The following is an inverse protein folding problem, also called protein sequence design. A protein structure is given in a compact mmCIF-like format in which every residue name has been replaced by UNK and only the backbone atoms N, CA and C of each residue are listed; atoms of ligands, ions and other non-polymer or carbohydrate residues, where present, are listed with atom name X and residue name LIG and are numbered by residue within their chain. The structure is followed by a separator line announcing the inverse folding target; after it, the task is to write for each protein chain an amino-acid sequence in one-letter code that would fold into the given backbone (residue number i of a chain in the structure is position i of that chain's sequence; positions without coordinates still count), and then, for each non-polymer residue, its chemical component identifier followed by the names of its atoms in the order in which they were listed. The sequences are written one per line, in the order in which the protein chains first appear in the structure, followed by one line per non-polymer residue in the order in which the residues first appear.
data_IF_487087246383
#
_entry.id   IF_487087246383
#
_cell.length_a   1.000
_cell.length_b   1.000
_cell.length_c   1.000
_cell.angle_alpha   90.00
_cell.angle_beta   90.00
_cell.angle_gamma   90.00
#
_symmetry.space_group_name_H-M   'P 1'
#
loop_
_entity.id
_entity.type
_entity.pdbx_description
1 polymer ?
#
# COMPACT_ATOMS: atom_id res chain seq x y z
N UNK A 1 9.38 -3.65 -18.43
CA UNK A 1 9.61 -3.16 -17.52
C UNK A 1 9.05 -1.84 -17.18
N UNK A 2 8.25 -2.22 -15.80
CA UNK A 2 7.52 -0.99 -15.43
C UNK A 2 8.21 0.53 -15.43
N UNK A 3 7.87 1.05 -15.46
CA UNK A 3 7.92 2.79 -16.32
C UNK A 3 7.64 3.99 -15.29
N UNK A 4 7.03 3.40 -14.08
CA UNK A 4 6.77 4.00 -12.93
C UNK A 4 7.40 3.91 -11.83
N UNK A 5 8.44 3.47 -11.66
CA UNK A 5 9.17 3.30 -10.14
C UNK A 5 8.52 2.74 -9.40
N UNK A 6 7.39 2.35 -9.60
CA UNK A 6 6.93 1.59 -8.07
C UNK A 6 7.43 -0.20 -8.04
N UNK A 7 7.62 -0.45 -6.80
CA UNK A 7 8.69 -1.03 -6.67
C UNK A 7 7.52 -1.72 -5.27
N UNK A 8 7.69 -3.20 -5.04
CA UNK A 8 7.12 -4.29 -4.52
C UNK A 8 8.05 -5.21 -4.22
N UNK A 9 7.55 -5.84 -2.82
CA UNK A 9 8.51 -6.62 -2.09
C UNK A 9 7.88 -7.35 -1.11
N UNK A 10 8.37 -9.20 -1.62
CA UNK A 10 7.47 -10.23 -0.71
C UNK A 10 8.00 -9.71 0.95
N UNK A 11 7.36 -10.10 1.97
CA UNK A 11 7.52 -9.36 3.18
C UNK A 11 7.90 -11.37 3.39
N UNK A 12 8.42 -11.19 5.25
CA UNK A 12 9.08 -12.36 5.09
C UNK A 12 7.46 -12.84 6.38
N UNK A 13 6.80 -13.75 7.11
CA UNK A 13 5.79 -14.35 7.75
C UNK A 13 6.70 -15.45 7.90
N UNK A 14 6.56 -15.58 9.53
CA UNK A 14 6.86 -16.65 10.36
C UNK A 14 5.67 -17.13 11.04
N UNK A 15 5.68 -18.66 10.97
CA UNK A 15 4.84 -18.77 12.29
C UNK A 15 5.49 -18.65 13.41
N UNK A 16 4.32 -18.95 14.30
CA UNK A 16 4.71 -18.37 15.97
C UNK A 16 4.47 -19.89 16.56
N UNK A 17 5.14 -20.12 18.22
CA UNK A 17 4.97 -21.38 18.84
C UNK A 17 4.51 -20.78 19.97
N UNK A 18 3.26 -21.57 20.35
CA UNK A 18 3.13 -21.45 21.83
C UNK A 18 4.46 -22.26 22.82
N UNK A 19 4.79 -21.35 24.14
CA UNK A 19 5.65 -21.54 24.54
C UNK A 19 5.70 -22.82 25.60
N UNK A 20 4.36 -23.27 25.73
CA UNK A 20 4.11 -24.18 26.73
C UNK A 20 4.42 -25.69 25.67
N UNK A 21 3.54 -25.98 24.79
CA UNK A 21 3.37 -27.20 24.13
C UNK A 21 4.16 -27.07 22.33
N UNK A 22 4.49 -26.13 22.04
CA UNK A 22 4.95 -25.80 20.74
C UNK A 22 4.18 -25.73 19.75
N UNK A 23 2.88 -26.18 19.93
CA UNK A 23 2.48 -25.78 18.68
C UNK A 23 2.19 -24.31 18.13
N UNK A 24 1.82 -24.34 16.66
CA UNK A 24 1.32 -22.81 16.24
C UNK A 24 0.61 -22.08 16.30
N UNK A 25 0.42 -21.07 17.26
CA UNK A 25 -0.16 -20.49 18.09
C UNK A 25 -0.66 -19.09 17.33
N UNK A 26 -0.05 -18.72 15.77
CA UNK A 26 -0.21 -17.43 14.93
C UNK A 26 1.21 -17.65 13.74
N UNK A 27 1.32 -16.33 13.76
CA UNK A 27 2.40 -15.80 12.86
C UNK A 27 2.65 -14.05 13.19
N UNK A 28 4.21 -13.90 12.31
CA UNK A 28 3.96 -12.74 12.47
C UNK A 28 4.80 -12.19 11.60
N UNK A 29 4.26 -11.19 10.52
CA UNK A 29 4.52 -10.50 9.40
C UNK A 29 5.72 -9.13 9.49
N UNK A 30 6.64 -9.36 9.25
CA UNK A 30 7.83 -8.59 8.98
C UNK A 30 7.69 -7.45 7.80
N UNK A 31 7.39 -5.97 8.45
CA UNK A 31 6.71 -4.90 7.51
C UNK A 31 7.88 -3.92 7.17
N UNK A 32 8.41 -3.90 8.48
CA UNK A 32 10.05 -3.15 8.11
C UNK A 32 10.96 -3.00 9.45
N UNK A 33 12.13 -3.01 9.01
CA UNK A 33 13.48 -3.40 9.95
C UNK A 33 14.37 -2.12 9.72
N UNK A 34 14.92 -1.62 10.60
CA UNK A 34 15.83 -0.40 10.17
C UNK A 34 16.96 -0.76 9.55
N UNK A 35 17.41 -2.18 9.38
CA UNK A 35 18.81 -2.48 8.87
C UNK A 35 17.98 -3.13 7.54
N UNK A 36 17.04 -2.93 7.28
CA UNK A 36 16.48 -3.42 5.79
C UNK A 36 16.59 -2.24 4.65
N UNK A 37 16.98 -2.38 3.58
CA UNK A 37 17.36 -1.50 2.67
C UNK A 37 16.20 -1.36 1.83
N UNK A 38 15.08 -1.59 2.11
CA UNK A 38 14.05 -1.30 1.18
C UNK A 38 13.33 -0.05 1.22
N UNK A 39 13.35 0.33 2.31
CA UNK A 39 13.38 1.52 3.17
C UNK A 39 14.06 2.49 3.03
N UNK A 40 14.45 3.84 2.30
CA UNK A 40 15.54 4.21 2.61
C UNK A 40 16.04 5.21 3.39
N UNK A 41 14.52 5.85 3.76
CA UNK A 41 14.11 7.05 5.12
C UNK A 41 13.74 6.39 5.83
N UNK A 42 14.39 6.35 7.25
CA UNK A 42 13.39 6.11 8.16
C UNK A 42 11.87 6.58 7.97
N UNK A 43 10.64 6.06 8.37
CA UNK A 43 9.95 6.64 8.52
C UNK A 43 8.58 7.31 9.54
N UNK A 44 8.84 8.37 8.92
CA UNK A 44 8.16 9.51 9.79
C UNK A 44 6.63 9.63 10.53
N UNK A 45 5.64 8.92 9.74
CA UNK A 45 4.68 8.85 10.24
C UNK A 45 3.85 7.07 9.79
N UNK A 46 3.63 6.66 10.48
CA UNK A 46 2.91 5.19 10.36
C UNK A 46 1.59 5.39 10.40
N UNK A 47 0.89 4.90 9.47
CA UNK A 47 -1.24 5.09 9.60
C UNK A 47 -1.57 3.75 9.38
N UNK A 48 -2.92 3.44 10.12
CA UNK A 48 -3.76 2.41 9.21
C UNK A 48 -5.13 3.06 8.10
N UNK A 49 -4.85 2.57 6.75
CA UNK A 49 -6.14 3.00 6.23
C UNK A 49 -7.11 1.97 6.10
N UNK A 50 -8.32 2.39 5.90
CA UNK A 50 -9.25 1.58 6.08
C UNK A 50 -9.99 1.53 4.59
N UNK A 51 -10.43 0.98 4.02
CA UNK A 51 -11.67 1.02 2.76
C UNK A 51 -12.77 0.14 2.93
N UNK A 52 -13.75 1.03 3.17
CA UNK A 52 -14.99 0.35 2.91
C UNK A 52 -15.19 -0.36 1.39
N UNK A 53 -16.10 -1.73 1.75
CA UNK A 53 -16.46 -2.49 0.30
C UNK A 53 -16.74 -1.29 -0.78
N UNK A 54 -16.21 -2.25 -2.21
CA UNK A 54 -16.11 -0.90 -3.15
C UNK A 54 -16.01 0.50 -3.28
N UNK A 55 -15.14 0.80 -2.29
CA UNK A 55 -14.96 1.88 -2.69
C UNK A 55 -13.55 2.25 -2.78
N UNK A 56 -13.36 3.50 -3.23
CA UNK A 56 -11.73 3.96 -3.73
C UNK A 56 -11.32 4.93 -3.11
N UNK A 57 -10.00 5.11 -2.42
CA UNK A 57 -9.22 5.91 -2.21
C UNK A 57 -8.22 6.68 -3.26
N UNK A 58 -7.97 8.06 -3.28
CA UNK A 58 -7.71 8.41 -4.57
C UNK A 58 -8.29 8.69 -5.60
N UNK A 59 -7.57 8.64 -6.65
CA UNK A 59 -6.77 8.82 -7.47
C UNK A 59 -5.81 10.42 -6.55
N UNK A 60 -5.03 10.19 -6.00
CA UNK A 60 -3.77 11.33 -5.75
C UNK A 60 -2.34 11.19 -5.98
N UNK A 61 -1.78 12.24 -6.03
CA UNK A 61 -0.34 12.25 -6.23
C UNK A 61 0.07 13.08 -4.55
N UNK A 62 1.14 12.28 -4.43
CA UNK A 62 2.41 13.33 -2.91
C UNK A 62 3.33 14.17 -3.94
N UNK A 63 3.16 14.82 -3.42
CA UNK A 63 5.01 15.85 -4.02
C UNK A 63 5.70 15.54 -3.27
N UNK A 64 5.91 15.31 -2.12
CA UNK A 64 7.01 14.80 -1.22
C UNK A 64 7.10 13.51 -0.35
N UNK A 65 6.23 13.28 -0.32
CA UNK A 65 5.81 12.49 0.32
C UNK A 65 6.15 10.96 -0.20
N UNK A 66 7.12 9.94 -0.09
CA UNK A 66 6.87 8.41 -0.58
C UNK A 66 6.76 7.82 0.74
N UNK A 67 5.34 6.73 0.10
CA UNK A 67 4.45 6.02 0.47
C UNK A 67 4.66 4.33 0.65
N UNK A 68 4.84 3.53 1.41
CA UNK A 68 4.74 2.12 1.46
C UNK A 68 3.60 1.84 2.49
N UNK A 69 2.83 0.81 1.55
CA UNK A 69 1.72 0.04 1.49
C UNK A 69 2.24 -1.23 2.00
N UNK A 70 1.06 -1.91 2.76
CA UNK A 70 0.95 -3.40 3.30
C UNK A 70 -0.34 -3.42 3.60
N UNK A 71 -0.98 -4.45 3.05
CA UNK A 71 -2.45 -4.77 3.26
C UNK A 71 -2.31 -5.64 4.20
N UNK A 72 -2.93 -5.63 5.42
CA UNK A 72 -2.67 -6.42 6.48
C UNK A 72 -4.26 -7.10 6.65
N UNK A 73 -5.50 -6.72 5.85
CA UNK A 73 -6.49 -7.61 6.12
C UNK A 73 -6.82 -7.34 5.02
N UNK A 74 -8.35 -8.20 3.95
CA UNK A 74 -9.15 -8.36 3.26
C UNK A 74 -8.30 -8.06 1.75
N UNK A 75 -8.45 -7.87 0.88
CA UNK A 75 -7.85 -7.42 -0.29
C UNK A 75 -8.22 -5.73 -0.44
N UNK A 76 -7.27 -5.59 -1.50
CA UNK A 76 -6.58 -4.06 -2.34
C UNK A 76 -6.24 -4.50 -3.36
N UNK A 77 -6.84 -3.48 -4.45
CA UNK A 77 -5.83 -3.32 -6.19
C UNK A 77 -6.01 -2.29 -6.00
N UNK A 78 -4.43 -1.79 -6.21
CA UNK A 78 -3.38 -0.51 -6.33
C UNK A 78 -3.55 -0.15 -7.79
N UNK A 79 -3.71 1.12 -8.12
CA UNK A 79 -3.48 1.63 -9.76
C UNK A 79 -2.76 2.37 -9.71
N UNK A 80 -1.58 2.61 -10.42
CA UNK A 80 -0.60 3.25 -10.76
C UNK A 80 -0.47 4.38 -12.06
N UNK A 81 -0.72 5.42 -12.40
CA UNK A 81 -0.60 6.36 -13.56
C UNK A 81 0.92 5.91 -13.74
N UNK A 82 0.94 5.57 -14.95
CA UNK A 82 2.53 5.45 -15.60
C UNK A 82 3.07 6.04 -16.41
N UNK A 83 3.95 6.73 -16.44
CA UNK A 83 4.86 7.84 -17.44
C UNK A 83 4.30 7.57 -18.70
N UNK A 84 3.89 7.34 -19.66
CA UNK A 84 3.37 6.66 -20.62
C UNK A 84 2.02 6.62 -20.77
N UNK A 85 1.22 6.92 -19.77
CA UNK A 85 -0.25 7.34 -19.47
C UNK A 85 -1.40 6.19 -19.47
N UNK A 86 -1.02 4.78 -19.81
CA UNK A 86 -1.11 3.82 -19.06
C UNK A 86 -1.35 2.95 -17.48
N UNK A 87 -2.41 2.48 -17.42
CA UNK A 87 -2.38 1.93 -16.22
C UNK A 87 -1.39 0.57 -15.27
N UNK A 88 -0.72 0.68 -14.56
CA UNK A 88 -0.27 -0.46 -13.99
C UNK A 88 -1.84 -0.79 -12.78
N UNK A 89 -2.13 -2.64 -12.48
CA UNK A 89 -3.44 -3.02 -11.18
C UNK A 89 -1.87 -3.85 -10.51
N UNK A 90 -2.33 -3.88 -9.27
CA UNK A 90 -1.60 -4.41 -8.13
C UNK A 90 -2.68 -5.11 -7.51
N UNK A 91 -2.71 -6.08 -7.25
CA UNK A 91 -3.88 -6.62 -6.69
C UNK A 91 -2.82 -7.16 -5.79
N UNK A 92 -3.31 -6.94 -3.87
CA UNK A 92 -2.46 -7.71 -2.96
C UNK A 92 -3.48 -8.08 -1.91
N UNK A 93 -3.23 -8.86 -1.17
CA UNK A 93 -3.97 -9.29 0.22
C UNK A 93 -3.27 -9.75 1.29
N UNK A 94 -3.87 -10.40 2.36
CA UNK A 94 -3.48 -10.50 3.62
C UNK A 94 -2.64 -11.60 3.98
N UNK A 95 -3.13 -12.62 2.55
CA UNK A 95 -2.43 -13.91 2.32
C UNK A 95 -0.97 -14.64 2.45
N UNK A 96 -0.72 -13.26 1.48
CA UNK A 96 0.43 -13.18 0.53
C UNK A 96 0.99 -11.72 1.34
N UNK A 97 1.71 -11.31 1.98
CA UNK A 97 2.01 -10.08 2.41
C UNK A 97 2.79 -9.44 1.56
N UNK A 98 2.61 -8.18 1.09
CA UNK A 98 3.73 -7.62 -0.06
C UNK A 98 4.44 -5.97 0.68
N UNK A 99 5.02 -5.28 0.38
CA UNK A 99 5.34 -4.21 0.85
C UNK A 99 5.53 -3.29 -0.86
N UNK A 100 4.87 -2.21 -1.07
CA UNK A 100 3.95 -1.33 -2.24
C UNK A 100 5.20 -0.20 -2.05
N UNK A 101 5.77 0.27 -2.82
CA UNK A 101 6.60 2.01 -2.27
C UNK A 101 6.03 2.44 -3.44
N UNK A 102 5.06 3.21 -3.71
CA UNK A 102 5.19 4.81 -4.19
C UNK A 102 5.65 5.99 -4.19
N UNK A 103 6.49 6.06 -5.28
CA UNK A 103 7.37 7.23 -4.63
C UNK A 103 6.93 8.60 -5.01
N UNK A 104 6.94 9.52 -4.24
CA UNK A 104 6.97 10.85 -4.50
C UNK A 104 6.50 11.27 -5.82
N UNK A 105 5.36 12.02 -6.73
CA UNK A 105 5.02 12.31 -8.06
C UNK A 105 4.54 11.41 -8.75
N UNK A 106 4.12 10.26 -8.00
CA UNK A 106 3.47 8.89 -8.73
C UNK A 106 2.14 9.09 -8.49
N UNK A 107 0.78 9.24 -9.05
CA UNK A 107 -0.18 9.23 -8.94
C UNK A 107 -1.06 8.03 -9.04
N UNK A 108 -1.37 7.65 -7.91
CA UNK A 108 -1.91 6.25 -7.24
C UNK A 108 -3.44 5.91 -7.24
N UNK A 109 -3.92 5.31 -6.77
CA UNK A 109 -5.28 4.69 -6.10
C UNK A 109 -5.24 3.86 -5.68
N UNK A 110 -6.31 3.41 -4.69
CA UNK A 110 -6.45 1.75 -4.40
C UNK A 110 -7.77 1.67 -4.37
N UNK A 111 -8.55 0.31 -4.47
CA UNK A 111 -9.94 0.12 -4.50
C UNK A 111 -10.26 -1.27 -3.39
N UNK A 112 -10.90 -1.54 -2.82
CA UNK A 112 -11.86 -2.47 -2.39
C UNK A 112 -12.57 -3.28 -3.23
N UNK A 113 -11.96 -4.33 -4.03
CA UNK A 113 -13.15 -4.60 -4.97
C UNK A 113 -14.25 -6.14 -3.82
N UNK A 114 -13.55 -6.06 -2.77
CA UNK A 114 -14.46 -7.70 -2.01
C UNK A 114 -15.83 -6.26 -1.17
N UNK A 115 -16.28 -7.61 -0.31
CA UNK A 115 -17.77 -7.23 0.22
C UNK A 115 -17.19 -6.54 1.77
N UNK A 116 -15.94 -6.98 2.24
CA UNK A 116 -15.37 -6.94 3.46
C UNK A 116 -14.51 -5.78 3.73
N UNK A 117 -14.43 -4.87 4.76
CA UNK A 117 -13.48 -3.67 4.70
C UNK A 117 -12.24 -4.26 4.66
N UNK A 118 -11.46 -3.78 4.01
CA UNK A 118 -9.21 -3.97 3.70
C UNK A 118 -8.89 -2.80 4.79
N UNK A 119 -7.68 -3.34 5.01
CA UNK A 119 -7.20 -2.32 6.54
C UNK A 119 -5.52 -2.41 5.48
N UNK A 120 -5.23 -1.60 5.24
CA UNK A 120 -4.10 -1.29 4.94
C UNK A 120 -3.09 -0.21 5.93
N UNK A 121 -1.69 -1.06 6.14
CA UNK A 121 -0.64 0.09 7.10
C UNK A 121 0.26 0.75 6.16
N UNK A 122 0.53 1.93 6.44
CA UNK A 122 1.18 2.91 5.31
C UNK A 122 1.99 3.53 6.43
N UNK A 123 3.41 3.29 5.63
CA UNK A 123 4.54 3.98 6.35
C UNK A 123 4.70 4.83 5.23
N UNK A 124 5.32 6.48 5.97
CA UNK A 124 5.68 7.38 5.00
C UNK A 124 7.04 8.07 5.61
N UNK A 125 7.63 8.88 4.71
CA UNK A 125 8.78 9.63 4.92
C UNK A 125 8.94 10.69 5.68
N UNK A 126 7.41 11.38 5.16
CA UNK A 126 7.06 12.34 5.48
C UNK A 126 6.04 12.75 6.38
N UNK A 127 5.52 13.45 7.44
CA UNK A 127 4.46 13.33 8.56
C UNK A 127 3.74 14.07 7.73
N UNK A 128 2.36 13.67 7.76
CA UNK A 128 1.12 14.84 7.49
C UNK A 128 1.17 15.76 8.48
N UNK A 129 0.71 16.98 7.78
CA UNK A 129 0.59 18.36 8.43
C UNK A 129 -0.26 19.19 7.75
N UNK A 130 -1.61 19.52 9.27
CA UNK A 130 -2.28 20.42 8.25
C UNK A 130 -1.97 21.55 7.18
N UNK A 131 -2.41 22.03 5.93
CA UNK A 131 -2.29 23.27 5.15
C UNK A 131 -1.04 22.82 4.70
N UNK A 132 -0.28 21.62 4.40
CA UNK A 132 0.94 21.58 4.00
C UNK A 132 1.28 21.91 2.15
N UNK A 133 -0.30 21.56 1.31
CA UNK A 133 -0.44 21.50 0.48
C UNK A 133 0.14 20.19 -0.36
N UNK A 134 0.84 19.15 0.31
CA UNK A 134 1.41 18.06 -0.21
C UNK A 134 0.86 17.32 -1.14
N UNK A 135 -0.78 17.06 -1.04
CA UNK A 135 -1.07 15.96 -1.70
C UNK A 135 -1.72 16.78 -2.92
N UNK A 136 -2.31 16.36 -3.66
CA UNK A 136 -3.02 16.82 -4.87
C UNK A 136 -4.14 15.60 -6.02
N UNK A 137 -5.05 15.85 -5.50
CA UNK A 137 -6.06 15.11 -6.13
C UNK A 137 -5.73 14.89 -8.09
N UNK A 138 -6.44 13.54 -8.10
CA UNK A 138 -5.83 13.38 -10.12
C UNK A 138 -6.84 13.06 -10.35
N UNK A 139 -7.14 12.82 -11.99
CA UNK A 139 -7.88 12.08 -12.12
C UNK A 139 -7.38 10.63 -13.39
N UNK A 140 -8.04 9.93 -13.40
CA UNK A 140 -7.37 8.87 -13.96
C UNK A 140 -8.41 8.64 -15.50
N UNK A 141 -7.74 9.27 -16.37
CA UNK A 141 -8.72 9.74 -17.13
C UNK A 141 -9.07 7.86 -18.39
N UNK A 142 -10.31 7.74 -18.27
CA UNK A 142 -10.62 6.52 -19.62
C UNK A 142 -10.31 5.54 -18.45
N UNK A 143 -10.06 5.38 -17.15
CA UNK A 143 -9.75 4.22 -16.46
C UNK A 143 -11.04 3.44 -15.57
N UNK A 144 -11.60 2.37 -15.89
CA UNK A 144 -12.58 1.73 -16.00
C UNK A 144 -12.76 1.13 -14.34
N UNK A 145 -13.27 1.92 -13.55
CA UNK A 145 -13.27 1.79 -12.18
C UNK A 145 -14.68 0.59 -11.94
N UNK A 146 -15.40 0.38 -12.53
CA UNK A 146 -16.45 -0.69 -12.67
C UNK A 146 -16.09 -1.97 -12.79
N UNK A 147 -14.93 -2.38 -13.24
CA UNK A 147 -14.31 -3.41 -12.68
C UNK A 147 -14.15 -4.20 -11.34
N UNK A 148 -13.86 -3.33 -10.93
CA UNK A 148 -13.72 -3.71 -9.03
C UNK A 148 -14.77 -3.80 -8.27
N UNK A 149 -16.22 -3.13 -9.05
CA UNK A 149 -17.10 -2.96 -7.89
C UNK A 149 -18.42 -4.16 -8.11
#
# INVERSE_FOLDING_TARGET
MANDDVMIWELERHPTKDVIDSHTNGDLTVIWRDWDNIIKNHPKMIYESSVNPGEVKGPHLHKKRTSYFCCIHGKAVFIILKKDGSYREIEVDEEKPVLICVPKGIASAHVNPTKEISKIIVLADVAWKSNDNEMVNVEFENYNWNKWK
#
